data_IF_871646423942
#
_entry.id   IF_871646423942
#
_cell.length_a   1.000
_cell.length_b   1.000
_cell.length_c   1.000
_cell.angle_alpha   90.00
_cell.angle_beta   90.00
_cell.angle_gamma   90.00
#
_symmetry.space_group_name_H-M   'P 1'
#
loop_
_entity.id
_entity.type
_entity.pdbx_description
1 polymer ?
#
# COMPACT_ATOMS: atom_id res chain seq x y z
N UNK A 1 3.88 0.72 -3.44
CA UNK A 1 3.61 -0.16 -4.33
C UNK A 1 3.75 -1.62 -3.94
N UNK A 2 2.47 -2.42 -3.76
CA UNK A 2 2.72 -3.91 -3.01
C UNK A 2 3.15 -4.81 -4.04
N UNK A 3 4.55 -4.41 -4.67
CA UNK A 3 5.59 -5.28 -4.75
C UNK A 3 6.06 -6.25 -3.88
N UNK A 4 6.64 -7.71 -4.30
CA UNK A 4 7.55 -8.54 -2.84
C UNK A 4 8.00 -7.91 -1.79
N UNK A 5 8.01 -6.58 -1.51
CA UNK A 5 9.47 -6.37 -0.77
C UNK A 5 8.56 -6.55 0.62
N UNK A 6 10.17 -7.10 1.31
CA UNK A 6 9.74 -7.49 2.70
C UNK A 6 9.24 -6.57 3.67
N UNK A 7 9.01 -5.09 3.02
CA UNK A 7 8.65 -3.76 4.12
C UNK A 7 7.08 -4.14 3.86
N UNK A 8 6.35 -5.18 3.02
CA UNK A 8 4.90 -4.98 2.88
C UNK A 8 4.10 -6.66 4.08
N UNK A 9 3.03 -6.06 4.71
CA UNK A 9 2.45 -7.30 5.35
C UNK A 9 1.67 -8.27 4.19
N UNK A 10 1.17 -7.66 3.19
CA UNK A 10 0.59 -8.78 2.48
C UNK A 10 0.70 -8.13 0.67
N UNK A 11 1.03 -8.63 -0.12
CA UNK A 11 1.39 -7.86 -1.12
C UNK A 11 0.14 -7.73 -2.46
N UNK A 12 -1.26 -8.24 -1.70
CA UNK A 12 -2.60 -7.34 -2.21
C UNK A 12 -3.44 -6.62 -1.82
N UNK A 13 -2.19 -5.81 -0.66
CA UNK A 13 -3.03 -4.99 0.36
C UNK A 13 -2.14 -3.53 0.29
N UNK A 14 -2.86 -2.56 -0.41
CA UNK A 14 -2.67 -0.73 -1.00
C UNK A 14 -3.25 -0.25 0.50
N UNK A 15 -2.96 1.38 0.17
CA UNK A 15 -3.04 2.29 1.22
C UNK A 15 -3.97 2.89 -0.34
N UNK A 16 -5.12 3.12 0.56
CA UNK A 16 -6.01 4.67 -0.09
C UNK A 16 -5.81 5.63 1.01
N UNK A 17 -5.42 6.98 0.08
CA UNK A 17 -6.14 8.32 1.08
C UNK A 17 -6.76 8.80 0.80
N UNK A 18 -7.42 9.08 1.43
CA UNK A 18 -8.93 10.37 1.19
C UNK A 18 -8.37 11.75 1.58
N UNK A 19 -8.17 12.72 1.15
CA UNK A 19 -8.00 14.30 1.54
C UNK A 19 -9.47 15.34 1.24
N UNK A 20 -10.48 15.42 2.17
CA UNK A 20 -11.64 16.34 1.62
C UNK A 20 -11.97 16.70 3.45
N UNK A 21 -12.57 17.85 2.96
CA UNK A 21 -13.26 18.77 4.57
C UNK A 21 -14.55 17.41 4.76
N UNK A 22 -15.04 16.78 3.76
CA UNK A 22 -16.11 15.67 3.97
C UNK A 22 -15.32 14.30 4.98
N UNK A 23 -13.66 14.29 4.84
CA UNK A 23 -13.46 12.17 4.85
C UNK A 23 -13.48 13.21 6.68
N UNK A 24 -13.81 11.34 7.51
CA UNK A 24 -13.68 11.44 9.08
C UNK A 24 -11.81 11.43 9.20
N UNK A 25 -11.78 12.68 10.10
CA UNK A 25 -10.67 12.50 10.87
C UNK A 25 -10.50 11.92 12.24
N UNK A 26 -9.10 11.52 12.43
CA UNK A 26 -8.72 10.71 13.84
C UNK A 26 -9.79 9.28 14.31
N UNK A 27 -10.33 9.12 12.78
CA UNK A 27 -11.17 7.48 12.99
C UNK A 27 -10.15 6.40 12.39
N UNK A 28 -10.71 5.38 12.80
CA UNK A 28 -9.67 3.99 12.30
C UNK A 28 -11.11 3.54 11.46
N UNK A 29 -11.05 3.50 9.72
CA UNK A 29 -12.18 2.93 9.52
C UNK A 29 -11.81 1.11 8.93
N UNK A 30 -11.87 0.41 9.37
CA UNK A 30 -11.78 -1.16 9.06
C UNK A 30 -12.69 -2.22 8.44
N UNK A 31 -13.11 -1.32 7.61
CA UNK A 31 -14.36 -1.89 6.40
C UNK A 31 -13.42 -2.35 5.57
N UNK A 32 -14.04 -3.39 4.88
CA UNK A 32 -12.97 -4.15 3.74
C UNK A 32 -12.99 -3.68 2.64
N UNK A 33 -12.22 -2.91 1.88
CA UNK A 33 -12.62 -2.00 0.25
C UNK A 33 -11.51 -2.87 -0.06
N UNK A 34 -11.81 -2.68 -1.41
CA UNK A 34 -11.30 -3.13 -2.48
C UNK A 34 -11.11 -1.59 -3.64
N UNK A 35 -10.42 -2.03 -4.66
CA UNK A 35 -10.49 -0.63 -5.78
C UNK A 35 -11.71 -0.28 -6.70
N UNK A 36 -12.19 -1.39 -6.87
CA UNK A 36 -13.62 -0.94 -7.03
C UNK A 36 -14.70 -0.36 -5.94
N UNK A 37 -14.40 -0.38 -4.63
CA UNK A 37 -14.88 0.56 -3.64
C UNK A 37 -14.59 1.52 -3.86
N UNK A 38 -13.40 2.04 -3.80
CA UNK A 38 -12.88 3.48 -4.50
C UNK A 38 -13.91 4.47 -5.81
N UNK A 39 -13.81 3.35 -6.93
CA UNK A 39 -14.35 3.64 -8.24
C UNK A 39 -16.23 4.12 -8.02
N UNK A 40 -16.59 2.60 -7.09
CA UNK A 40 -18.11 2.74 -6.87
C UNK A 40 -18.08 4.39 -6.26
N UNK A 41 -17.49 4.84 -5.16
CA UNK A 41 -17.72 5.71 -4.20
C UNK A 41 -17.39 7.13 -5.28
N UNK A 42 -16.59 7.37 -6.23
CA UNK A 42 -16.28 8.30 -7.27
C UNK A 42 -17.71 8.27 -8.07
N UNK A 43 -17.96 7.43 -8.52
CA UNK A 43 -19.51 7.28 -9.52
C UNK A 43 -20.93 7.94 -8.47
N UNK A 44 -20.87 7.68 -7.11
CA UNK A 44 -21.92 7.93 -6.01
C UNK A 44 -21.64 9.53 -6.01
N UNK A 45 -20.88 10.06 -6.37
CA UNK A 45 -19.84 11.90 -5.59
C UNK A 45 -20.67 12.03 -6.97
N UNK A 46 -20.02 11.75 -8.24
CA UNK A 46 -20.48 12.65 -9.74
C UNK A 46 -21.54 12.42 -10.20
N UNK A 47 -22.36 11.29 -9.38
CA UNK A 47 -23.90 11.21 -10.04
C UNK A 47 -23.35 10.52 -11.37
N UNK A 48 -22.66 9.64 -11.92
CA UNK A 48 -21.91 8.62 -12.67
C UNK A 48 -23.11 7.20 -12.54
N UNK A 49 -23.42 6.06 -13.56
CA UNK A 49 -23.98 5.40 -13.23
C UNK A 49 -22.48 4.05 -13.56
N UNK A 50 -22.87 3.03 -12.93
CA UNK A 50 -21.68 1.85 -12.59
C UNK A 50 -21.18 1.31 -13.93
N UNK A 51 -19.79 1.65 -14.02
CA UNK A 51 -19.12 0.92 -15.24
C UNK A 51 -19.42 -0.32 -15.29
N UNK A 52 -19.38 -1.68 -14.52
CA UNK A 52 -19.63 -2.96 -14.33
C UNK A 52 -20.32 -3.46 -13.30
N UNK A 53 -20.80 -4.56 -13.79
CA UNK A 53 -20.72 -5.30 -12.51
C UNK A 53 -20.21 -5.42 -10.83
N UNK A 54 -18.84 -4.99 -10.94
CA UNK A 54 -18.23 -4.97 -10.29
C UNK A 54 -18.14 -3.61 -8.85
N UNK A 55 -18.27 -2.86 -9.92
CA UNK A 55 -18.29 -1.60 -9.50
C UNK A 55 -20.03 -1.52 -8.60
N UNK A 56 -20.65 -1.83 -9.39
CA UNK A 56 -21.89 -1.54 -9.04
C UNK A 56 -22.31 -2.79 -7.69
N UNK A 57 -21.71 -3.61 -7.43
CA UNK A 57 -21.81 -4.30 -6.04
C UNK A 57 -21.19 -3.98 -4.91
N UNK A 58 -19.85 -3.34 -5.68
CA UNK A 58 -19.10 -3.27 -4.52
C UNK A 58 -19.69 -2.05 -3.26
N UNK A 59 -18.57 -2.10 -2.08
CA UNK A 59 -18.94 -1.52 -0.83
C UNK A 59 -18.85 0.37 -0.89
N UNK A 60 -19.26 1.21 -0.81
CA UNK A 60 -19.08 2.49 -0.93
C UNK A 60 -18.23 2.51 -0.16
N UNK A 61 -17.51 3.79 0.09
CA UNK A 61 -16.44 4.31 1.27
C UNK A 61 -17.04 5.05 2.27
N UNK A 62 -18.37 4.98 2.77
CA UNK A 62 -19.46 5.72 3.43
C UNK A 62 -18.79 6.28 4.90
N UNK A 63 -18.41 5.10 5.64
CA UNK A 63 -17.69 5.18 7.07
C UNK A 63 -16.75 5.84 6.62
N UNK A 64 -15.44 6.27 5.87
CA UNK A 64 -14.63 7.28 5.53
C UNK A 64 -14.95 8.49 5.72
N UNK A 65 -16.86 8.59 5.10
CA UNK A 65 -16.90 10.37 4.94
C UNK A 65 -17.98 10.71 5.95
N UNK A 66 -18.20 11.78 6.30
CA UNK A 66 -19.22 12.51 6.85
C UNK A 66 -19.98 13.20 6.29
N UNK A 67 -21.32 14.10 6.80
CA UNK A 67 -21.90 15.16 6.11
C UNK A 67 -21.71 16.40 6.75
N UNK A 68 -20.89 16.60 7.48
CA UNK A 68 -20.56 17.71 8.05
C UNK A 68 -18.79 17.91 7.47
N UNK A 69 -18.64 19.29 6.81
CA UNK A 69 -17.77 19.67 6.70
C UNK A 69 -16.52 19.51 7.81
N UNK A 70 -15.62 19.24 8.14
CA UNK A 70 -14.24 19.59 8.67
C UNK A 70 -13.44 20.72 8.24
N UNK A 71 -13.30 22.22 8.31
CA UNK A 71 -12.71 23.09 7.78
C UNK A 71 -10.94 23.19 8.27
N UNK A 72 -10.60 22.48 9.53
CA UNK A 72 -9.69 22.75 9.99
C UNK A 72 -8.45 22.46 8.90
N UNK A 73 -7.26 23.75 8.94
CA UNK A 73 -6.38 23.27 7.82
C UNK A 73 -5.81 22.45 8.15
N UNK A 74 -5.23 21.06 7.30
CA UNK A 74 -3.61 20.66 7.05
C UNK A 74 -2.26 21.14 7.85
N UNK A 75 -1.72 21.06 8.69
CA UNK A 75 -0.34 21.11 9.12
C UNK A 75 0.45 20.44 8.27
N UNK A 76 1.00 21.21 7.16
CA UNK A 76 2.11 20.38 6.31
C UNK A 76 3.35 19.67 7.56
N UNK A 77 3.49 18.68 7.19
CA UNK A 77 5.40 18.23 7.44
C UNK A 77 6.55 18.12 6.70
N UNK A 78 7.20 18.72 6.89
CA UNK A 78 8.46 18.98 6.23
C UNK A 78 8.77 17.61 6.14
N UNK A 79 9.57 17.53 4.21
CA UNK A 79 10.24 15.50 4.65
C UNK A 79 11.33 16.13 5.61
N UNK A 80 11.70 14.78 6.29
CA UNK A 80 12.62 14.74 7.44
C UNK A 80 13.75 14.35 6.81
N UNK A 81 13.62 13.85 5.61
CA UNK A 81 15.14 13.61 4.83
C UNK A 81 15.47 14.36 3.27
N UNK A 82 16.17 14.38 3.06
CA UNK A 82 16.48 15.50 1.68
C UNK A 82 15.99 14.47 0.46
N UNK A 83 14.80 14.92 -0.34
CA UNK A 83 13.83 14.02 -0.99
C UNK A 83 15.18 14.06 -2.51
N UNK A 84 16.16 14.84 -2.63
CA UNK A 84 16.90 14.85 -3.34
C UNK A 84 18.25 13.94 -3.56
N UNK A 85 18.84 13.42 -2.07
CA UNK A 85 19.53 12.18 -1.56
C UNK A 85 19.41 11.44 -2.88
N UNK A 86 20.33 10.92 -3.03
CA UNK A 86 20.65 9.99 -3.91
C UNK A 86 22.17 8.66 -3.48
N UNK A 87 21.59 7.57 -3.56
CA UNK A 87 22.67 6.46 -3.55
C UNK A 87 24.10 6.81 -3.74
N UNK A 88 24.92 6.65 -3.03
CA UNK A 88 26.10 6.74 -3.69
C UNK A 88 26.72 5.55 -4.44
N UNK A 89 27.68 5.61 -5.09
CA UNK A 89 28.98 4.56 -5.95
C UNK A 89 29.32 3.46 -4.87
N UNK A 90 29.49 3.71 -3.04
CA UNK A 90 29.38 3.42 -2.08
C UNK A 90 28.88 2.76 -1.18
N UNK A 91 27.51 3.12 -1.78
CA UNK A 91 25.88 2.34 -1.36
C UNK A 91 26.26 0.97 -1.50
N UNK A 92 25.85 0.33 -0.39
CA UNK A 92 25.97 -1.52 -0.09
C UNK A 92 25.20 -1.70 -1.02
N UNK A 93 25.98 -2.58 -2.26
CA UNK A 93 25.09 -3.35 -3.90
C UNK A 93 24.95 -2.45 -4.27
N UNK A 94 26.07 -1.37 -4.14
CA UNK A 94 25.91 -0.35 -5.74
C UNK A 94 26.14 -1.37 -6.95
N UNK A 95 27.40 -1.42 -6.97
CA UNK A 95 28.02 -2.15 -8.09
C UNK A 95 27.11 -2.96 -8.56
N UNK A 96 26.61 -4.01 -7.96
CA UNK A 96 25.45 -5.14 -8.05
C UNK A 96 24.28 -4.78 -8.92
N UNK A 97 24.05 -3.38 -8.15
CA UNK A 97 22.72 -2.79 -9.30
C UNK A 97 23.14 -2.72 -10.01
N UNK A 98 24.32 -1.97 -10.66
CA UNK A 98 24.52 -1.21 -12.28
C UNK A 98 24.38 -2.17 -13.24
N UNK A 99 24.45 -3.58 -12.68
CA UNK A 99 24.80 -4.77 -13.38
C UNK A 99 23.47 -4.85 -13.49
N UNK A 100 22.25 -4.93 -12.98
CA UNK A 100 20.92 -5.48 -12.99
C UNK A 100 20.16 -4.24 -14.25
N UNK A 101 19.51 -5.05 -15.68
CA UNK A 101 18.62 -4.57 -16.43
C UNK A 101 17.35 -3.85 -15.52
N UNK A 102 17.24 -2.48 -15.61
CA UNK A 102 16.29 -1.50 -15.15
C UNK A 102 15.51 -0.90 -16.11
N UNK A 103 15.96 -1.48 -17.27
CA UNK A 103 15.21 -0.36 -18.79
C UNK A 103 13.81 -1.34 -19.08
N UNK A 104 13.55 -2.08 -18.53
CA UNK A 104 12.16 -2.75 -18.63
C UNK A 104 11.86 -3.18 -17.85
N UNK A 105 10.73 -3.33 -17.12
CA UNK A 105 9.42 -3.12 -15.96
C UNK A 105 9.94 -5.08 -15.74
N UNK A 106 9.98 -5.30 -14.61
CA UNK A 106 10.10 -6.60 -14.10
C UNK A 106 11.41 -7.66 -14.53
N UNK A 107 12.61 -6.93 -14.95
CA UNK A 107 13.58 -7.47 -15.79
C UNK A 107 15.12 -7.60 -14.74
N UNK A 108 14.35 -6.74 -13.77
CA UNK A 108 15.69 -6.87 -12.52
C UNK A 108 15.54 -8.02 -12.09
N UNK A 109 16.23 -8.89 -11.14
CA UNK A 109 16.20 -10.11 -10.40
C UNK A 109 15.43 -9.96 -8.56
N UNK A 110 14.25 -9.84 -8.77
CA UNK A 110 13.50 -9.76 -7.76
C UNK A 110 14.46 -9.26 -6.35
N UNK A 111 14.45 -10.54 -5.93
CA UNK A 111 15.01 -11.01 -4.70
C UNK A 111 16.28 -10.32 -4.86
N UNK A 112 17.05 -10.13 -5.56
CA UNK A 112 19.00 -9.61 -5.20
C UNK A 112 18.47 -8.17 -5.04
N UNK A 113 17.68 -7.45 -5.86
CA UNK A 113 16.98 -6.21 -5.71
C UNK A 113 16.57 -6.01 -4.39
N UNK A 114 15.63 -6.54 -4.26
CA UNK A 114 14.95 -6.33 -2.86
C UNK A 114 16.54 -6.55 -1.45
N UNK A 115 17.22 -7.42 -1.50
CA UNK A 115 18.43 -7.01 -0.48
C UNK A 115 18.97 -6.29 -0.40
N UNK A 116 19.31 -5.71 -1.96
CA UNK A 116 20.81 -4.44 -2.29
C UNK A 116 19.38 -3.55 -1.40
N UNK A 117 18.07 -3.18 -1.68
CA UNK A 117 17.40 -1.90 -1.20
C UNK A 117 17.31 -1.94 0.38
N UNK A 118 16.84 -3.58 0.78
CA UNK A 118 17.16 -3.83 2.55
C UNK A 118 18.09 -3.03 3.02
N UNK A 119 19.22 -3.78 2.74
CA UNK A 119 20.63 -3.62 3.45
C UNK A 119 20.82 -2.19 2.93
N UNK A 120 21.26 -1.47 1.94
CA UNK A 120 20.99 -0.33 1.67
C UNK A 120 20.39 0.89 2.63
N UNK A 121 19.20 0.75 3.46
CA UNK A 121 18.54 1.26 4.03
C UNK A 121 18.76 0.72 5.66
N UNK A 122 18.86 -0.24 5.84
CA UNK A 122 18.94 -1.07 7.37
C UNK A 122 20.40 -1.59 7.44
N UNK A 123 20.85 -1.36 6.74
CA UNK A 123 22.92 -1.59 6.92
C UNK A 123 22.90 -2.76 6.65
N UNK A 124 24.46 -3.35 5.97
CA UNK A 124 25.08 -4.16 5.09
C UNK A 124 24.43 -5.25 6.28
N UNK A 125 24.78 -5.27 7.40
CA UNK A 125 25.17 -6.43 8.75
C UNK A 125 23.07 -7.02 9.07
N UNK A 126 22.09 -6.54 8.51
CA UNK A 126 20.73 -6.40 8.50
C UNK A 126 20.51 -8.09 7.65
N UNK A 127 19.65 -8.99 8.37
CA UNK A 127 19.23 -9.72 7.90
C UNK A 127 17.82 -9.12 7.16
N UNK A 128 17.59 -10.04 5.46
CA UNK A 128 16.60 -9.54 4.81
C UNK A 128 15.69 -10.35 5.32
N UNK A 129 14.26 -9.87 5.45
CA UNK A 129 13.06 -11.00 5.88
C UNK A 129 12.30 -11.54 4.68
N UNK A 130 12.32 -12.90 4.68
CA UNK A 130 11.73 -13.55 3.85
C UNK A 130 10.68 -12.90 3.47
N UNK A 131 10.14 -12.59 2.04
CA UNK A 131 8.33 -12.73 1.42
C UNK A 131 7.92 -13.55 2.29
N UNK A 132 6.43 -12.82 3.22
CA UNK A 132 5.89 -13.47 3.64
C UNK A 132 4.26 -13.96 3.26
N UNK A 133 4.19 -15.51 2.02
CA UNK A 133 2.89 -15.59 1.66
C UNK A 133 2.04 -16.18 1.96
N UNK A 134 1.66 -16.19 2.85
CA UNK A 134 0.84 -16.45 4.33
C UNK A 134 -0.84 -16.82 3.48
N UNK A 135 -1.25 -17.97 3.21
CA UNK A 135 -2.63 -17.89 3.40
C UNK A 135 -3.06 -18.33 4.27
N UNK A 136 -3.82 -17.71 5.30
CA UNK A 136 -4.66 -18.40 6.47
C UNK A 136 -5.98 -19.22 5.89
N UNK A 137 -5.68 -20.20 5.77
CA UNK A 137 -7.01 -21.28 6.07
C UNK A 137 -7.42 -20.71 7.01
N UNK A 138 -8.82 -20.25 7.56
CA UNK A 138 -9.17 -20.31 8.58
C UNK A 138 -9.86 -21.64 8.31
N UNK A 139 -9.04 -22.58 9.07
CA UNK A 139 -10.05 -23.93 9.90
C UNK A 139 -11.60 -23.82 10.51
N UNK A 140 -12.89 -23.50 10.23
CA UNK A 140 -13.79 -23.28 11.20
C UNK A 140 -13.25 -24.87 11.74
N UNK A 141 -12.88 -24.55 13.28
CA UNK A 141 -13.47 -25.66 14.20
C UNK A 141 -14.81 -25.63 14.81
N UNK A 142 -15.58 -26.24 13.88
CA UNK A 142 -17.14 -26.73 14.26
C UNK A 142 -16.83 -26.88 16.33
N UNK A 143 -17.29 -25.64 16.84
CA UNK A 143 -17.85 -26.19 18.63
C UNK A 143 -18.91 -27.15 18.04
N UNK A 144 -18.56 -28.26 18.86
CA UNK A 144 -19.45 -29.57 18.75
C UNK A 144 -20.30 -29.12 20.20
N UNK A 145 -21.41 -28.86 19.69
CA UNK A 145 -22.33 -28.80 20.90
C UNK A 145 -23.11 -30.24 21.07
N UNK A 146 -22.46 -30.91 22.75
CA UNK A 146 -23.27 -31.50 23.22
C UNK A 146 -23.59 -31.42 24.51
#
# INVERSE_FOLDING_TARGET
DAQDGSDHVDARRTVALVASPYARRGAVDSTLYTTSSMLRTMELMLGLPPMSQYDASATPMYASFGVKPDLTPYTHRKPEIDVNEKNTTMAWGAGKSLEMNLDEVDAAPMFALNEIIWKSVKGADSPMPLPVHRFAFHSQTSRGAR
#
